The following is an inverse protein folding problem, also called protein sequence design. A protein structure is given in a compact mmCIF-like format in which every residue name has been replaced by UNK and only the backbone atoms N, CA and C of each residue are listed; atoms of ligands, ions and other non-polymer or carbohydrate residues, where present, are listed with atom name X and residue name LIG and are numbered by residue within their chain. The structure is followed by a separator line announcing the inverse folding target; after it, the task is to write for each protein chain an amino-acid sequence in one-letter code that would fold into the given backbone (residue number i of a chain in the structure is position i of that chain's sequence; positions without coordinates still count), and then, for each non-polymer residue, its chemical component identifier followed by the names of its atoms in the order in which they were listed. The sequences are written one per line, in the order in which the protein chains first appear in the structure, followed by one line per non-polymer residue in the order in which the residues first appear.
data_IF_667985159471
#
_entry.id   IF_667985159471
#
_cell.length_a   1.000
_cell.length_b   1.000
_cell.length_c   1.000
_cell.angle_alpha   90.00
_cell.angle_beta   90.00
_cell.angle_gamma   90.00
#
_symmetry.space_group_name_H-M   'P 1'
#
loop_
_entity.id
_entity.type
_entity.pdbx_description
1 polymer ?
#
# COMPACT_ATOMS: atom_id res chain seq x y z
N UNK A 1 12.09 -1.98 4.04
CA UNK A 1 12.23 -3.11 3.37
C UNK A 1 11.66 -2.79 1.75
N UNK A 2 12.41 -3.07 0.83
CA UNK A 2 11.96 -2.83 -0.75
C UNK A 2 10.78 -3.47 -0.55
N UNK A 3 9.38 -2.78 -1.68
CA UNK A 3 8.28 -3.39 -2.24
C UNK A 3 8.45 -3.48 -3.80
N UNK A 4 7.86 -4.95 -3.92
CA UNK A 4 7.66 -5.02 -5.84
C UNK A 4 5.79 -5.31 -5.84
N UNK A 5 5.67 -4.31 -6.69
CA UNK A 5 4.33 -4.45 -7.19
C UNK A 5 4.53 -4.29 -8.57
N UNK A 6 3.75 -5.11 -9.29
CA UNK A 6 3.51 -5.09 -11.23
C UNK A 6 5.14 -4.75 -11.72
N UNK A 7 5.97 -5.69 -11.27
CA UNK A 7 7.21 -5.89 -11.53
C UNK A 7 8.20 -4.81 -10.98
N UNK A 8 7.61 -3.63 -10.45
CA UNK A 8 8.51 -2.51 -10.29
C UNK A 8 8.59 -2.59 -8.37
N UNK A 9 9.95 -2.41 -8.97
CA UNK A 9 10.59 -2.87 -6.81
C UNK A 9 10.47 -0.52 -6.59
N UNK A 10 10.04 -0.88 -5.52
CA UNK A 10 9.97 0.45 -4.86
C UNK A 10 11.02 0.93 -3.50
N UNK A 11 11.21 1.71 -3.08
CA UNK A 11 11.32 2.07 -1.50
C UNK A 11 10.61 2.65 -0.75
N UNK A 12 9.51 2.45 0.51
CA UNK A 12 8.73 3.15 0.76
C UNK A 12 9.14 3.50 2.40
N UNK A 13 8.40 4.59 2.51
CA UNK A 13 8.45 4.90 3.86
C UNK A 13 6.99 5.19 4.75
N UNK A 14 6.42 3.96 5.14
CA UNK A 14 5.54 4.01 5.65
C UNK A 14 4.56 3.85 4.64
N UNK A 15 4.62 3.63 4.09
CA UNK A 15 3.59 3.11 2.74
C UNK A 15 4.11 4.59 1.49
N UNK A 16 4.77 5.60 1.50
CA UNK A 16 4.79 6.48 0.76
C UNK A 16 6.25 6.24 -0.08
N UNK A 17 6.18 6.39 -1.25
CA UNK A 17 7.16 5.98 -2.47
C UNK A 17 7.67 6.97 -2.21
N UNK A 18 9.72 6.68 -2.26
CA UNK A 18 10.44 7.63 -2.14
C UNK A 18 11.39 7.25 -3.06
N UNK A 19 11.48 6.54 -3.76
CA UNK A 19 12.25 5.66 -5.14
C UNK A 19 12.02 4.63 -5.81
N UNK A 20 12.09 4.35 -7.20
CA UNK A 20 11.61 2.94 -7.64
C UNK A 20 13.07 2.67 -8.09
N UNK A 21 13.14 1.82 -8.45
CA UNK A 21 14.37 1.15 -9.70
C UNK A 21 13.40 1.12 -11.18
N UNK A 22 14.10 1.70 -12.32
CA UNK A 22 13.99 1.60 -13.44
C UNK A 22 15.04 1.24 -14.46
N UNK A 23 14.60 0.72 -15.42
CA UNK A 23 15.60 0.73 -16.81
C UNK A 23 16.02 2.33 -17.57
N UNK A 24 17.40 2.26 -17.08
CA UNK A 24 17.59 3.50 -18.35
C UNK A 24 17.11 3.64 -19.63
N UNK A 25 16.52 4.57 -20.37
CA UNK A 25 16.44 4.49 -21.56
C UNK A 25 16.86 4.22 -22.78
N UNK A 26 18.46 4.62 -22.67
CA UNK A 26 19.41 4.59 -23.62
C UNK A 26 20.14 3.33 -23.30
N UNK A 27 20.83 3.43 -21.80
CA UNK A 27 21.56 2.18 -21.92
C UNK A 27 21.06 1.10 -21.34
N UNK A 28 19.73 0.84 -21.70
CA UNK A 28 19.27 -0.13 -20.50
C UNK A 28 19.69 -0.64 -18.98
N UNK A 29 20.66 0.13 -18.59
CA UNK A 29 20.97 -0.30 -17.72
C UNK A 29 20.61 0.28 -16.20
N UNK A 30 19.99 -0.49 -15.09
CA UNK A 30 19.27 0.07 -13.76
C UNK A 30 19.75 1.38 -13.22
N UNK A 31 18.67 1.70 -12.92
CA UNK A 31 19.16 3.42 -12.00
C UNK A 31 18.05 3.21 -10.92
N UNK A 32 18.03 4.08 -9.92
CA UNK A 32 17.26 4.51 -9.41
C UNK A 32 16.76 5.67 -9.29
N UNK A 33 15.48 6.09 -9.60
CA UNK A 33 14.92 6.98 -9.17
C UNK A 33 14.28 7.78 -8.03
N UNK A 34 14.64 8.62 -7.58
CA UNK A 34 14.01 9.29 -6.47
C UNK A 34 13.56 10.73 -6.47
N UNK A 35 12.07 10.36 -5.54
CA UNK A 35 11.40 11.28 -5.29
C UNK A 35 9.59 10.55 -5.29
N UNK A 36 8.58 11.01 -4.51
CA UNK A 36 7.48 10.79 -4.14
C UNK A 36 6.28 10.57 -5.44
N UNK A 37 6.90 10.96 -6.81
CA UNK A 37 5.83 10.80 -7.60
C UNK A 37 6.35 11.27 -8.77
N UNK A 38 5.38 11.24 -10.42
CA UNK A 38 6.61 11.15 -10.93
C UNK A 38 6.92 13.03 -11.54
N UNK A 39 6.05 13.67 -11.20
CA UNK A 39 6.68 15.41 -11.13
C UNK A 39 7.61 15.32 -10.18
N UNK A 40 7.67 15.40 -9.03
CA UNK A 40 8.89 15.15 -7.75
C UNK A 40 10.09 14.72 -8.71
N UNK A 41 9.78 13.56 -8.90
CA UNK A 41 11.14 12.29 -9.68
C UNK A 41 11.92 13.66 -11.10
N UNK A 42 10.45 13.87 -11.75
CA UNK A 42 11.10 14.58 -13.13
C UNK A 42 12.05 15.80 -12.77
N UNK A 43 11.30 17.03 -11.78
CA UNK A 43 11.69 18.06 -11.16
C UNK A 43 13.40 17.62 -10.60
N UNK A 44 13.39 16.25 -9.51
CA UNK A 44 14.57 16.20 -9.21
C UNK A 44 15.61 15.73 -10.12
N UNK A 45 15.14 14.86 -11.27
CA UNK A 45 16.19 14.56 -12.16
C UNK A 45 17.01 16.02 -13.00
N UNK A 46 15.93 16.96 -13.40
CA UNK A 46 16.26 17.99 -13.67
C UNK A 46 17.06 18.72 -13.08
N UNK A 47 17.03 19.23 -11.67
CA UNK A 47 17.67 19.86 -10.88
C UNK A 47 18.44 19.03 -10.19
N UNK A 48 19.15 17.90 -10.22
CA UNK A 48 19.96 17.28 -9.43
C UNK A 48 21.09 16.10 -9.91
N UNK A 49 20.80 16.61 -11.35
CA UNK A 49 21.95 15.77 -12.60
C UNK A 49 22.56 14.41 -11.87
N UNK A 50 24.02 14.84 -11.83
CA UNK A 50 24.55 13.56 -11.25
C UNK A 50 25.09 13.49 -9.73
N UNK A 51 23.98 14.21 -8.51
CA UNK A 51 24.27 14.19 -7.44
C UNK A 51 24.39 12.79 -7.01
N UNK A 52 24.99 12.17 -6.07
CA UNK A 52 24.91 10.50 -5.27
C UNK A 52 23.56 10.59 -5.22
N UNK A 53 22.87 9.54 -5.61
CA UNK A 53 21.44 9.22 -5.51
C UNK A 53 21.14 8.67 -3.94
N UNK A 54 22.78 8.11 -3.42
CA UNK A 54 22.33 8.19 -1.91
C UNK A 54 21.81 8.58 -1.02
N UNK A 55 22.52 10.10 -1.14
CA UNK A 55 22.82 11.25 -0.40
C UNK A 55 21.30 11.96 -0.33
N UNK A 56 20.82 12.21 -2.00
CA UNK A 56 19.31 12.47 -2.13
C UNK A 56 17.97 11.78 -1.30
N UNK A 57 18.49 10.59 -1.75
CA UNK A 57 17.46 9.79 -1.16
C UNK A 57 17.11 9.44 0.36
N UNK A 58 18.58 9.57 1.15
CA UNK A 58 18.65 9.86 2.30
C UNK A 58 17.79 11.58 3.27
N UNK A 59 18.40 12.19 2.47
CA UNK A 59 17.66 13.60 3.01
C UNK A 59 15.85 13.29 2.35
N UNK A 60 15.66 12.39 1.68
CA UNK A 60 13.70 12.15 1.36
C UNK A 60 13.62 11.45 2.49
N UNK A 61 14.45 10.50 2.18
CA UNK A 61 13.74 9.72 3.53
C UNK A 61 13.54 10.37 4.93
N UNK A 62 14.71 11.07 5.08
CA UNK A 62 14.74 11.56 6.82
C UNK A 62 13.57 12.71 6.25
N UNK A 63 13.32 13.74 5.60
CA UNK A 63 12.11 14.34 5.31
C UNK A 63 10.58 13.56 5.66
N UNK A 64 10.54 12.36 4.81
CA UNK A 64 9.64 11.91 4.83
C UNK A 64 9.27 11.53 6.69
N UNK A 65 9.91 10.81 7.20
CA UNK A 65 10.28 10.14 8.51
C UNK A 65 9.97 11.37 9.93
N UNK A 66 10.42 12.79 9.14
CA UNK A 66 10.21 13.85 9.83
C UNK A 66 8.91 14.01 10.20
N UNK A 67 7.55 13.74 9.36
CA UNK A 67 6.34 14.10 9.02
C UNK A 67 5.60 12.64 8.94
N UNK A 68 5.79 11.82 8.76
CA UNK A 68 4.82 10.79 8.30
C UNK A 68 5.10 10.27 9.60
N UNK A 69 4.10 10.06 10.45
CA UNK A 69 4.37 8.97 11.30
C UNK A 69 2.94 9.03 11.99
N UNK A 70 2.35 7.78 12.73
CA UNK A 70 0.83 7.98 13.39
C UNK A 70 1.41 9.14 14.58
N UNK A 71 0.13 9.63 14.65
CA UNK A 71 0.35 10.77 15.50
C UNK A 71 1.08 12.30 14.75
N UNK A 72 1.86 12.01 14.00
CA UNK A 72 1.88 13.20 12.83
C UNK A 72 1.30 15.11 12.95
N UNK A 73 1.48 15.86 13.61
CA UNK A 73 1.01 16.73 13.19
C UNK A 73 0.28 16.94 11.31
N UNK A 74 -0.58 17.59 11.28
CA UNK A 74 -0.89 17.42 9.83
C UNK A 74 0.09 17.90 8.93
N UNK A 75 0.02 17.32 7.95
CA UNK A 75 1.19 17.64 6.55
C UNK A 75 0.67 17.01 5.51
N UNK A 76 1.01 17.20 4.39
CA UNK A 76 0.45 16.63 3.38
C UNK A 76 0.65 15.24 2.72
N UNK A 77 2.16 14.98 3.59
CA UNK A 77 2.49 13.32 3.82
C UNK A 77 1.67 12.64 4.40
N UNK A 78 1.00 13.11 5.15
CA UNK A 78 0.20 12.14 6.09
C UNK A 78 -1.02 11.79 5.22
N UNK A 79 -1.56 12.72 3.51
CA UNK A 79 -2.81 12.82 3.67
C UNK A 79 -2.74 11.91 2.18
N UNK A 80 -1.53 11.76 1.42
CA UNK A 80 -1.52 10.87 -0.03
C UNK A 80 -0.98 9.23 0.42
N UNK A 81 -1.33 8.19 -0.55
CA UNK A 81 -1.15 6.74 -0.27
C UNK A 81 -1.40 6.58 0.79
N UNK A 82 -2.60 6.54 1.50
CA UNK A 82 -3.20 6.28 2.90
C UNK A 82 -3.64 4.86 2.73
N UNK A 83 -4.14 4.45 2.02
CA UNK A 83 -4.00 2.76 1.50
C UNK A 83 -2.88 1.97 1.98
N UNK A 84 -1.65 2.48 1.15
CA UNK A 84 0.26 1.99 1.50
C UNK A 84 0.50 2.26 3.16
N UNK A 85 -0.01 3.41 3.72
CA UNK A 85 0.21 3.99 5.22
C UNK A 85 -0.22 2.53 5.65
N UNK A 86 -1.94 2.08 5.54
CA UNK A 86 -2.42 1.70 6.66
C UNK A 86 -2.24 -0.12 5.95
N UNK A 87 -1.42 -0.42 4.74
CA UNK A 87 -0.91 -1.25 4.29
C UNK A 87 0.44 -1.60 5.37
N UNK A 88 1.61 -0.56 5.23
CA UNK A 88 2.55 -0.27 5.81
C UNK A 88 2.33 -0.75 7.33
N UNK A 89 1.34 -0.36 8.09
CA UNK A 89 0.98 -0.50 9.77
C UNK A 89 0.81 -1.65 9.32
N UNK A 90 0.09 -2.58 9.00
CA UNK A 90 -0.50 -4.03 8.78
C UNK A 90 0.35 -4.81 8.51
N UNK A 91 1.64 -4.78 7.89
CA UNK A 91 2.83 -5.02 7.35
C UNK A 91 3.78 -5.56 8.83
N UNK A 92 3.99 -4.33 9.59
CA UNK A 92 4.71 -4.05 11.22
C UNK A 92 3.69 -4.83 12.02
N UNK A 93 2.07 -4.89 11.99
CA UNK A 93 1.36 -5.00 13.00
C UNK A 93 0.24 -6.34 12.68
N UNK A 94 0.54 -7.50 12.00
CA UNK A 94 0.11 -8.41 11.28
C UNK A 94 -1.16 -8.90 12.02
N UNK A 95 -1.04 -8.72 13.59
CA UNK A 95 -2.04 -9.60 14.98
C UNK A 95 -3.69 -8.04 14.52
N UNK A 96 -3.27 -6.93 14.16
CA UNK A 96 -4.93 -6.13 13.96
C UNK A 96 -5.33 -6.85 13.13
N UNK A 97 -5.12 -7.18 11.99
CA UNK A 97 -6.21 -8.04 11.68
C UNK A 97 -6.41 -10.04 11.66
N UNK A 98 -5.83 -10.23 12.71
CA UNK A 98 -5.78 -11.51 13.01
C UNK A 98 -5.09 -12.37 11.99
N UNK A 99 -3.97 -11.87 11.87
CA UNK A 99 -3.04 -12.79 11.16
C UNK A 99 -1.46 -12.95 11.86
N UNK A 100 -0.47 -13.76 11.25
CA UNK A 100 0.71 -14.29 11.90
C UNK A 100 1.80 -13.45 11.40
N UNK A 101 1.59 -13.41 9.73
CA UNK A 101 2.45 -13.02 9.13
C UNK A 101 1.30 -12.21 7.49
N UNK A 102 2.23 -11.38 7.44
CA UNK A 102 1.79 -10.56 5.82
C UNK A 102 3.06 -10.01 5.39
N UNK A 103 2.61 -9.94 3.83
CA UNK A 103 3.80 -9.35 3.32
C UNK A 103 3.28 -8.63 1.80
N UNK A 104 3.40 -7.18 1.50
CA UNK A 104 2.86 -7.00 0.23
C UNK A 104 2.47 -8.11 -1.34
N UNK A 105 1.27 -7.95 -1.56
CA UNK A 105 1.03 -8.37 -3.17
C UNK A 105 0.67 -7.17 -3.82
N UNK A 106 0.70 -7.30 -5.24
CA UNK A 106 0.25 -7.27 -6.34
C UNK A 106 -1.60 -6.43 -6.10
N UNK A 107 -1.89 -5.89 -6.53
CA UNK A 107 -3.09 -5.55 -6.67
C UNK A 107 -3.85 -5.59 -8.40
N UNK A 108 -4.87 -6.41 -8.38
CA UNK A 108 -5.31 -6.74 -9.69
C UNK A 108 -5.06 -5.58 -10.62
N UNK A 109 -5.11 -4.25 -10.35
CA UNK A 109 -5.02 -3.08 -11.17
C UNK A 109 -3.67 -1.92 -10.23
N UNK A 110 -3.09 -2.22 -11.91
CA UNK A 110 -1.48 -0.93 -11.40
C UNK A 110 -2.18 0.70 -10.95
N UNK A 111 -1.34 0.99 -9.67
CA UNK A 111 -1.29 2.10 -9.56
C UNK A 111 -0.53 3.19 -10.29
N UNK A 112 -0.80 4.06 -10.88
CA UNK A 112 -0.40 4.63 -12.26
C UNK A 112 0.55 6.15 -11.54
N UNK A 113 -0.42 6.73 -10.31
CA UNK A 113 0.04 7.88 -9.35
C UNK A 113 -0.14 7.75 -8.01
N UNK A 114 0.93 8.25 -7.47
CA UNK A 114 0.45 8.54 -5.77
C UNK A 114 -0.73 9.03 -5.20
N UNK A 115 -1.26 9.79 -6.12
CA UNK A 115 -2.13 10.17 -5.93
C UNK A 115 -3.56 9.82 -6.11
N UNK A 116 -3.71 8.52 -6.89
CA UNK A 116 -4.89 7.54 -7.09
C UNK A 116 -5.63 6.84 -6.04
N UNK A 117 -6.48 6.37 -5.39
CA UNK A 117 -6.94 6.19 -4.38
C UNK A 117 -7.51 4.24 -4.83
N UNK A 118 -6.18 3.84 -5.12
CA UNK A 118 -6.11 2.37 -5.35
C UNK A 118 -5.87 1.72 -4.20
N UNK A 119 -6.98 0.79 -3.44
CA UNK A 119 -6.88 -0.36 -2.83
C UNK A 119 -5.01 -1.45 -2.74
N UNK A 120 -4.83 -1.37 -1.91
CA UNK A 120 -3.38 -2.15 -1.91
C UNK A 120 -3.65 -3.80 -1.56
N UNK A 121 -3.05 -4.27 -1.51
CA UNK A 121 -2.77 -6.28 -1.23
C UNK A 121 -2.07 -6.37 -0.72
N UNK A 122 -2.26 -7.14 0.54
CA UNK A 122 -0.87 -8.38 0.95
C UNK A 122 -1.69 -9.41 1.35
N UNK A 123 -0.62 -10.24 1.38
CA UNK A 123 -1.50 -11.53 1.88
C UNK A 123 -0.03 -12.87 2.92
N UNK A 124 -0.76 -13.78 3.08
CA UNK A 124 -0.25 -13.86 4.44
C UNK A 124 -0.84 -15.39 4.81
N UNK A 125 -0.19 -15.30 6.49
CA UNK A 125 -0.81 -16.73 6.72
C UNK A 125 -1.32 -16.18 8.35
N UNK A 126 -2.93 -17.17 8.75
CA UNK A 126 -2.74 -16.80 10.69
C UNK A 126 -2.30 -18.01 11.14
N UNK A 127 -2.01 -18.16 12.80
CA UNK A 127 -1.82 -19.15 13.53
C UNK A 127 -1.85 -20.21 12.84
N UNK A 128 -2.79 -20.85 12.11
CA UNK A 128 -3.31 -22.23 11.72
C UNK A 128 -2.32 -22.99 10.63
N UNK A 129 -1.72 -21.61 9.68
CA UNK A 129 -1.36 -22.15 8.18
C UNK A 129 -2.42 -21.71 7.55
N UNK A 130 -3.46 -21.30 7.82
CA UNK A 130 -4.52 -20.74 6.63
C UNK A 130 -4.32 -19.32 5.89
N UNK A 131 -3.82 -19.48 4.60
CA UNK A 131 -3.64 -18.50 3.23
C UNK A 131 -4.68 -17.39 3.81
N UNK A 132 -4.44 -16.36 3.85
CA UNK A 132 -5.03 -14.62 4.19
C UNK A 132 -4.48 -14.06 3.18
N UNK A 133 -5.52 -13.26 2.15
CA UNK A 133 -5.91 -12.60 1.12
C UNK A 133 -6.01 -10.96 2.10
N UNK A 134 -5.40 -10.04 1.85
CA UNK A 134 -5.94 -8.76 3.02
C UNK A 134 -5.95 -7.30 1.97
N UNK A 135 -7.37 -7.28 1.83
CA UNK A 135 -7.38 -5.65 0.75
C UNK A 135 -7.40 -4.39 1.90
N UNK A 136 -6.47 -3.53 1.58
CA UNK A 136 -6.46 -2.31 2.41
C UNK A 136 -6.91 -1.13 1.54
N UNK A 137 -7.92 -0.42 1.89
CA UNK A 137 -8.47 0.82 1.47
C UNK A 137 -8.90 1.72 2.37
N UNK A 138 -8.68 3.01 2.26
CA UNK A 138 -8.45 4.64 3.11
C UNK A 138 -10.04 4.89 2.68
N UNK A 139 -10.41 4.92 1.86
CA UNK A 139 -11.76 5.34 1.71
C UNK A 139 -13.18 5.02 1.37
N UNK A 140 -13.96 5.70 1.44
CA UNK A 140 -15.58 5.06 1.48
C UNK A 140 -15.74 4.87 0.01
N UNK A 141 -15.39 3.26 -0.45
CA UNK A 141 -15.26 2.96 -2.07
C UNK A 141 -16.41 2.33 -1.94
N UNK A 142 -17.58 2.34 -3.10
CA UNK A 142 -18.79 1.33 -3.11
C UNK A 142 -18.15 0.05 -4.06
N UNK A 143 -16.79 0.23 -4.72
CA UNK A 143 -16.32 -0.90 -5.37
C UNK A 143 -15.07 -1.95 -4.97
N UNK A 144 -15.16 -1.52 -3.66
CA UNK A 144 -13.87 -2.26 -2.61
C UNK A 144 -14.22 -3.48 -2.55
N UNK A 145 -15.36 -4.28 -2.65
CA UNK A 145 -15.42 -5.37 -2.49
C UNK A 145 -15.81 -6.46 -3.77
N UNK A 146 -16.04 -6.32 -5.28
CA UNK A 146 -15.78 -6.79 -5.89
C UNK A 146 -14.26 -6.68 -6.29
N UNK A 147 -13.51 -5.84 -6.00
CA UNK A 147 -12.32 -5.35 -6.22
C UNK A 147 -11.28 -6.29 -4.82
N UNK A 148 -11.34 -6.65 -4.12
CA UNK A 148 -11.59 -7.64 -2.93
C UNK A 148 -11.51 -8.94 -3.54
N UNK A 149 -12.47 -9.51 -4.13
CA UNK A 149 -12.75 -10.54 -4.86
C UNK A 149 -11.75 -11.25 -6.00
N UNK A 150 -11.68 -9.99 -6.57
CA UNK A 150 -10.46 -10.10 -7.91
C UNK A 150 -9.05 -10.35 -7.10
N UNK A 151 -8.89 -9.32 -6.39
CA UNK A 151 -7.57 -9.34 -5.81
C UNK A 151 -7.31 -11.08 -5.10
N UNK A 152 -8.18 -11.30 -4.44
CA UNK A 152 -7.73 -13.11 -3.74
C UNK A 152 -7.80 -13.69 -5.04
N UNK A 153 -8.77 -13.71 -6.02
CA UNK A 153 -8.63 -14.75 -7.12
C UNK A 153 -7.17 -14.32 -7.71
N UNK A 154 -6.55 -12.99 -8.35
CA UNK A 154 -5.59 -12.94 -8.57
C UNK A 154 -4.21 -13.43 -7.47
N UNK A 155 -4.85 -13.07 -6.75
CA UNK A 155 -3.33 -13.91 -5.58
C UNK A 155 -3.02 -15.36 -5.31
N UNK A 156 -4.50 -16.19 -5.12
CA UNK A 156 -4.35 -17.37 -5.39
C UNK A 156 -4.39 -18.33 -6.58
N UNK A 157 -5.04 -17.61 -7.45
CA UNK A 157 -3.97 -18.37 -8.64
C UNK A 157 -2.49 -18.18 -9.09
N UNK A 158 -2.43 -16.62 -8.80
CA UNK A 158 -0.71 -16.78 -8.76
C UNK A 158 0.41 -17.82 -7.51
N UNK A 159 -0.48 -18.43 -6.56
CA UNK A 159 0.27 -18.77 -5.52
C UNK A 159 -0.35 -20.11 -5.09
N UNK A 160 -1.16 -20.69 -6.32
CA UNK A 160 -2.31 -21.84 -5.80
C UNK A 160 -2.45 -22.12 -4.94
N UNK A 161 -3.02 -21.23 -3.92
CA UNK A 161 -3.72 -20.72 -2.86
C UNK A 161 -5.06 -20.63 -3.00
N UNK A 162 -5.48 -20.94 -1.35
CA UNK A 162 -6.95 -20.56 -1.53
C UNK A 162 -7.34 -19.85 0.19
N UNK A 163 -7.24 -18.25 -0.16
CA UNK A 163 -7.28 -17.54 0.99
C UNK A 163 -8.51 -17.31 1.61
N UNK A 164 -8.57 -16.74 2.48
CA UNK A 164 -9.78 -15.85 3.41
C UNK A 164 -9.50 -14.60 3.10
N UNK A 165 -10.63 -13.84 2.78
CA UNK A 165 -10.57 -12.57 2.26
C UNK A 165 -10.64 -11.47 3.11
N UNK A 166 -9.70 -10.56 3.93
CA UNK A 166 -10.30 -9.58 5.00
C UNK A 166 -10.39 -8.42 4.08
N UNK A 167 -11.20 -7.58 4.13
CA UNK A 167 -11.36 -5.87 3.44
C UNK A 167 -10.85 -5.27 4.77
N UNK A 168 -9.99 -4.59 4.98
CA UNK A 168 -9.58 -4.04 6.16
C UNK A 168 -9.31 -2.03 5.33
N UNK A 169 -10.23 -1.53 6.39
CA UNK A 169 -10.60 -0.14 6.14
C UNK A 169 -10.69 0.60 7.77
N UNK A 170 -10.90 2.02 7.48
CA UNK A 170 -11.93 2.74 8.53
C UNK A 170 -13.38 2.55 9.05
N UNK A 171 -13.58 1.82 10.12
CA UNK A 171 -15.03 1.93 10.37
C UNK A 171 -15.78 2.89 9.56
N UNK A 172 -15.79 3.88 9.79
CA UNK A 172 -16.79 5.11 9.32
C UNK A 172 -16.85 5.07 7.87
N UNK A 173 -15.71 4.19 7.06
CA UNK A 173 -15.98 4.29 5.43
C UNK A 173 -16.17 3.05 5.20
N UNK A 174 -17.00 2.02 6.11
CA UNK A 174 -18.05 0.75 5.41
C UNK A 174 -19.40 1.11 5.32
N UNK A 175 -19.46 1.22 4.00
CA UNK A 175 -21.17 1.69 3.71
C UNK A 175 -22.21 0.86 3.99
N UNK A 176 -23.19 0.85 3.50
CA UNK A 176 -24.44 -0.27 3.19
C UNK A 176 -24.49 -0.97 1.98
N UNK A 177 -23.78 -0.02 1.20
CA UNK A 177 -23.54 -0.73 -0.11
C UNK A 177 -22.50 -1.84 -0.41
N UNK A 178 -21.48 -1.52 0.93
CA UNK A 178 -20.41 -2.27 1.38
C UNK A 178 -20.80 -3.44 1.29
N UNK A 179 -21.85 -3.53 2.88
CA UNK A 179 -21.97 -4.75 3.22
C UNK A 179 -22.90 -5.64 2.64
N UNK A 180 -24.03 -5.06 1.79
CA UNK A 180 -25.02 -5.59 0.93
C UNK A 180 -24.05 -6.42 -0.35
N UNK A 181 -22.90 -5.83 -1.06
CA UNK A 181 -21.73 -6.42 -1.79
C UNK A 181 -21.57 -7.70 -0.97
N UNK A 182 -21.02 -7.44 -0.19
CA UNK A 182 -20.25 -8.62 0.96
C UNK A 182 -21.11 -9.72 0.71
N UNK A 183 -22.93 -9.41 1.47
CA UNK A 183 -23.10 -10.75 1.55
C UNK A 183 -23.85 -11.31 0.36
N UNK A 184 -23.57 -10.61 -0.88
CA UNK A 184 -23.69 -11.23 -2.30
C UNK A 184 -22.35 -11.96 -2.61
N UNK A 185 -21.20 -12.29 -1.50
CA UNK A 185 -20.20 -13.08 -2.07
C UNK A 185 -20.28 -14.68 -1.84
N UNK A 186 -20.15 -15.16 -2.93
CA UNK A 186 -19.92 -16.96 -2.48
C UNK A 186 -19.11 -17.72 -2.09
N UNK A 187 -18.18 -16.96 -1.39
CA UNK A 187 -16.99 -17.09 -0.73
C UNK A 187 -16.73 -16.16 0.53
N UNK A 188 -15.96 -16.91 1.36
CA UNK A 188 -16.02 -15.96 2.65
C UNK A 188 -14.97 -15.19 2.17
N UNK A 189 -15.69 -14.23 3.06
CA UNK A 189 -15.03 -12.59 3.50
C UNK A 189 -15.54 -11.57 4.23
N UNK A 190 -14.47 -11.30 5.06
CA UNK A 190 -15.19 -10.05 6.34
C UNK A 190 -14.37 -8.89 5.84
N UNK A 191 -15.32 -8.07 6.60
CA UNK A 191 -14.27 -6.49 6.95
C UNK A 191 -13.73 -6.67 8.10
N UNK A 192 -12.33 -5.63 8.22
CA UNK A 192 -11.57 -5.68 9.65
C UNK A 192 -11.77 -4.06 9.26
N UNK A 193 -12.14 -3.49 10.83
CA UNK A 193 -12.00 -2.18 10.49
C UNK A 193 -11.24 -1.70 11.48
N UNK A 194 -10.04 -1.02 10.56
CA UNK A 194 -8.92 -0.34 11.31
C UNK A 194 -9.23 1.26 11.53
N UNK A 195 -8.65 1.23 12.94
CA UNK A 195 -8.50 2.47 13.07
C UNK A 195 -7.66 3.84 12.43
N UNK A 196 -8.27 4.70 12.04
CA UNK A 196 -7.49 5.77 11.25
C UNK A 196 -6.30 6.05 12.05
N UNK A 197 -5.00 6.37 12.10
CA UNK A 197 -3.83 6.82 13.03
C UNK A 197 -4.13 8.51 13.01
N UNK A 198 -4.91 9.07 14.03
CA UNK A 198 -5.50 10.03 14.65
C UNK A 198 -3.87 10.74 15.31
N UNK A 199 -4.10 11.88 15.14
CA UNK A 199 -3.00 13.21 15.67
C UNK A 199 -3.73 12.76 17.38
N UNK A 200 -2.65 12.36 18.31
CA UNK A 200 -3.06 12.56 19.62
C UNK A 200 -3.48 14.15 19.66
N UNK A 201 -4.95 14.14 20.82
CA UNK A 201 -5.26 15.34 21.27
C UNK A 201 -4.19 15.82 21.96
N UNK A 202 -3.71 17.03 21.84
CA UNK A 202 -3.35 18.51 22.55
C UNK A 202 -3.96 18.89 23.64
#
# INVERSE_FOLDING_TARGET
MPVVEHGIVRGEVLGLEVCRAVDDPVTGAPRLEVGMGAHDREAFAMLHGNRPTIEALADVVGNVKLHRYPGARPHPFNRIALERMLRATLLENPHLVGVSWLEPSDPPTPRTNVLDTVPCVARGTDHQGNSIVVVVTSGADPDVVPFALDARAYVDEKHATRSELLVALPASHITPTNRRALGLAKSAARFVELDLPTAPSS
#
